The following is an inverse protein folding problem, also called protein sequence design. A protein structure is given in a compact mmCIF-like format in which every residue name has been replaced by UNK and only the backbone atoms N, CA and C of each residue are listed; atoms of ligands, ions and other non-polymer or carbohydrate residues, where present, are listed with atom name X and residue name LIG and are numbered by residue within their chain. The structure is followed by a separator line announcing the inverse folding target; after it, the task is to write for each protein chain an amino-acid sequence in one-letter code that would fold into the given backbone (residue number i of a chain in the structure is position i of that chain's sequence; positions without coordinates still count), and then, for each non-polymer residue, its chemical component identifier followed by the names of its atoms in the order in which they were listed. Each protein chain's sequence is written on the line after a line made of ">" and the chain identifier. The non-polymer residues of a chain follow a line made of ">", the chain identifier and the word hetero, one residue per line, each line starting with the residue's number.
data_IF_135142366653
#
_entry.id   IF_135142366653
#
_cell.length_a   1.000
_cell.length_b   1.000
_cell.length_c   1.000
_cell.angle_alpha   90.00
_cell.angle_beta   90.00
_cell.angle_gamma   90.00
#
_symmetry.space_group_name_H-M   'P 1'
#
loop_
_entity.id
_entity.type
_entity.pdbx_description
1 polymer ?
#
# COMPACT_ATOMS: atom_id res chain seq x y z
N UNK A 1 22.04 29.84 20.70
CA UNK A 1 21.14 29.31 20.37
C UNK A 1 21.50 28.32 19.16
N UNK A 2 21.64 26.86 19.35
CA UNK A 2 22.13 26.15 18.80
C UNK A 2 22.28 24.98 19.15
N UNK A 3 21.19 24.16 20.21
CA UNK A 3 21.06 22.86 20.15
C UNK A 3 19.62 22.52 19.74
N UNK A 4 18.68 23.15 19.61
CA UNK A 4 17.34 23.17 19.60
C UNK A 4 16.97 22.97 18.00
N UNK A 5 17.61 24.08 17.12
CA UNK A 5 17.31 23.72 15.83
C UNK A 5 18.14 22.94 14.68
N UNK A 6 19.02 22.24 15.93
CA UNK A 6 19.27 20.74 15.01
C UNK A 6 18.86 19.80 14.96
N UNK A 7 18.37 19.69 16.41
CA UNK A 7 16.99 18.90 17.05
C UNK A 7 15.97 18.72 16.36
N UNK A 8 15.54 19.77 15.96
CA UNK A 8 13.91 19.99 15.55
C UNK A 8 14.59 19.78 14.01
N UNK A 9 15.65 20.00 13.23
CA UNK A 9 15.87 19.61 12.00
C UNK A 9 16.03 17.88 12.01
N UNK A 10 16.36 17.62 12.53
CA UNK A 10 16.36 16.01 13.26
C UNK A 10 15.53 15.17 13.18
N UNK A 11 14.45 15.69 13.98
CA UNK A 11 13.66 15.16 14.02
C UNK A 11 12.23 15.40 12.85
N UNK A 12 12.58 16.33 11.74
CA UNK A 12 11.87 16.82 10.57
C UNK A 12 12.21 15.76 9.89
N UNK A 13 13.41 15.57 9.72
CA UNK A 13 14.66 14.87 8.65
C UNK A 13 13.54 13.49 8.85
N UNK A 14 13.72 12.91 10.21
CA UNK A 14 13.51 11.42 11.13
C UNK A 14 12.07 11.11 10.14
N UNK A 15 11.25 12.49 10.63
CA UNK A 15 9.63 12.15 9.99
C UNK A 15 9.44 11.79 8.89
N UNK A 16 10.49 12.81 7.79
CA UNK A 16 10.55 12.23 6.55
C UNK A 16 11.29 11.18 5.60
N UNK A 17 11.39 10.36 6.71
CA UNK A 17 12.39 9.45 5.85
C UNK A 17 11.69 8.07 6.32
N UNK A 18 10.66 7.92 7.14
CA UNK A 18 9.72 6.54 6.82
C UNK A 18 8.58 6.41 6.33
N UNK A 19 8.34 7.27 5.29
CA UNK A 19 7.27 7.46 4.17
C UNK A 19 8.18 7.16 3.10
N UNK A 20 8.05 5.91 2.67
CA UNK A 20 9.05 5.66 1.13
C UNK A 20 8.14 5.79 -0.34
N UNK A 21 6.99 6.19 -0.70
CA UNK A 21 6.21 6.11 -1.84
C UNK A 21 6.50 6.30 -3.06
N UNK A 22 6.65 4.73 -2.99
CA UNK A 22 6.67 4.31 -4.97
C UNK A 22 5.84 4.09 -5.51
N UNK A 23 6.25 4.14 -6.58
CA UNK A 23 5.45 4.23 -7.66
C UNK A 23 5.62 3.12 -8.58
N UNK A 24 4.65 1.49 -8.83
CA UNK A 24 4.72 0.41 -9.50
C UNK A 24 3.05 0.28 -10.19
N UNK A 25 3.63 -0.49 -11.03
CA UNK A 25 2.22 -1.01 -12.07
C UNK A 25 2.84 -0.76 -13.28
N UNK A 26 2.43 -1.93 -14.08
CA UNK A 26 1.77 -1.61 -15.46
C UNK A 26 1.17 -0.58 -15.88
N UNK A 27 1.29 0.46 -16.69
CA UNK A 27 1.12 1.26 -17.51
C UNK A 27 -0.44 1.63 -17.44
N UNK A 28 -1.19 0.94 -17.51
CA UNK A 28 -2.77 0.79 -17.30
C UNK A 28 -3.29 1.07 -15.92
N UNK A 29 -2.50 0.53 -15.13
CA UNK A 29 -3.25 0.93 -13.42
C UNK A 29 -2.00 1.50 -12.89
N UNK A 30 -1.92 2.71 -12.22
CA UNK A 30 -0.91 3.17 -11.59
C UNK A 30 -1.49 2.62 -9.63
N UNK A 31 -0.75 2.52 -9.40
CA UNK A 31 -0.58 2.22 -7.67
C UNK A 31 0.84 3.14 -6.91
N UNK A 32 0.50 3.53 -5.89
CA UNK A 32 1.69 4.11 -4.99
C UNK A 32 1.42 2.71 -4.06
N UNK A 33 2.40 3.05 -3.19
CA UNK A 33 2.38 1.96 -1.48
C UNK A 33 3.79 2.74 -0.79
N UNK A 34 3.33 1.87 -0.08
CA UNK A 34 4.55 2.75 1.17
C UNK A 34 4.12 1.87 2.14
N UNK A 35 4.93 1.62 3.29
CA UNK A 35 5.03 0.91 4.48
C UNK A 35 5.37 2.02 6.08
N UNK A 36 4.50 1.95 6.66
CA UNK A 36 5.49 2.23 8.20
C UNK A 36 5.34 1.07 8.94
N UNK A 37 6.70 0.64 9.78
CA UNK A 37 6.43 -0.29 10.80
C UNK A 37 6.16 -1.62 10.24
N UNK A 38 5.03 -2.22 10.69
CA UNK A 38 4.01 -3.31 10.44
C UNK A 38 2.69 -3.24 9.69
N UNK A 39 2.77 -2.20 8.60
CA UNK A 39 1.35 -2.05 8.24
C UNK A 39 1.87 -0.99 6.76
N UNK A 40 1.70 -1.62 5.58
CA UNK A 40 1.50 -1.26 4.11
C UNK A 40 0.60 -0.88 3.87
N UNK A 41 0.52 0.25 2.84
CA UNK A 41 -0.53 0.97 2.80
C UNK A 41 -0.24 1.26 0.98
N UNK A 42 -1.33 0.42 0.23
CA UNK A 42 -1.25 0.47 -1.08
C UNK A 42 -2.69 1.27 -1.62
N UNK A 43 -2.15 2.55 -2.39
CA UNK A 43 -3.17 3.48 -2.59
C UNK A 43 -3.91 3.07 -4.43
N UNK A 44 -4.60 2.82 -4.75
CA UNK A 44 -4.85 2.75 -6.67
C UNK A 44 -5.40 4.09 -6.90
N UNK A 45 -5.37 4.53 -8.15
CA UNK A 45 -5.81 5.84 -8.50
C UNK A 45 -6.59 5.24 -9.71
N UNK A 46 -8.04 5.59 -9.51
CA UNK A 46 -9.34 5.07 -10.12
C UNK A 46 -9.44 5.66 -11.41
N UNK A 47 -9.67 5.83 -12.49
CA UNK A 47 -9.91 6.62 -13.75
C UNK A 47 -11.29 6.81 -13.63
N UNK A 48 -12.39 6.27 -13.14
CA UNK A 48 -13.89 6.63 -12.80
C UNK A 48 -14.41 5.99 -11.17
N UNK A 49 -15.32 7.02 -10.50
CA UNK A 49 -15.52 6.11 -8.95
C UNK A 49 -15.87 5.00 -8.81
N UNK A 50 -15.52 4.30 -8.47
CA UNK A 50 -15.92 2.97 -8.09
C UNK A 50 -17.05 2.68 -6.55
N UNK A 51 -17.30 1.79 -6.78
CA UNK A 51 -18.10 1.56 -5.79
C UNK A 51 -18.10 -0.16 -5.28
N UNK A 52 -18.35 -0.39 -4.24
CA UNK A 52 -18.34 -1.76 -3.32
C UNK A 52 -18.84 -2.59 -4.47
N UNK A 53 -19.86 -2.99 -5.37
CA UNK A 53 -20.07 -3.74 -6.58
C UNK A 53 -19.15 -4.10 -7.73
N UNK A 54 -18.19 -2.69 -7.39
CA UNK A 54 -17.43 -2.74 -8.91
C UNK A 54 -15.64 -3.90 -8.19
N UNK A 55 -15.53 -4.00 -6.94
CA UNK A 55 -14.46 -4.05 -6.47
C UNK A 55 -14.72 -5.82 -6.08
N UNK A 56 -13.66 -6.26 -6.31
CA UNK A 56 -13.36 -7.61 -5.18
C UNK A 56 -11.91 -7.48 -5.12
N UNK A 57 -11.63 -7.48 -3.65
CA UNK A 57 -10.19 -7.60 -2.92
C UNK A 57 -10.57 -8.88 -2.30
N UNK A 58 -9.35 -9.30 -2.08
CA UNK A 58 -9.22 -11.15 -1.38
C UNK A 58 -7.66 -10.70 -0.80
N UNK A 59 -7.65 -10.90 0.46
CA UNK A 59 -6.11 -10.86 1.03
C UNK A 59 -6.00 -11.68 1.68
N UNK A 60 -4.65 -12.82 0.97
CA UNK A 60 -4.14 -14.07 1.38
C UNK A 60 -3.02 -13.99 2.16
N UNK A 61 -2.03 -14.97 2.91
CA UNK A 61 -1.14 -14.72 3.33
C UNK A 61 0.10 -14.43 3.03
N UNK A 62 0.01 -14.58 1.45
CA UNK A 62 1.53 -14.13 0.77
C UNK A 62 1.22 -13.48 -0.62
N UNK A 63 -0.25 -13.83 -0.98
CA UNK A 63 -0.68 -12.87 -2.50
C UNK A 63 -2.07 -11.89 -2.23
N UNK A 64 -2.23 -11.34 -3.02
CA UNK A 64 -3.27 -9.80 -3.48
C UNK A 64 -3.90 -10.64 -4.57
N UNK A 65 -5.21 -9.89 -4.29
CA UNK A 65 -6.06 -10.24 -5.83
C UNK A 65 -6.63 -9.39 -5.35
N UNK A 66 -7.18 -8.13 -6.54
CA UNK A 66 -7.29 -6.69 -6.69
C UNK A 66 -8.48 -7.15 -7.73
N UNK A 67 -9.46 -7.02 -7.94
CA UNK A 67 -10.28 -6.73 -9.36
C UNK A 67 -10.89 -5.71 -9.37
N UNK A 68 -11.14 -4.22 -10.07
CA UNK A 68 -11.50 -3.15 -10.19
C UNK A 68 -12.51 -3.25 -11.69
N UNK A 69 -14.03 -2.75 -11.77
CA UNK A 69 -14.55 -3.20 -12.33
C UNK A 69 -14.66 -4.01 -13.49
N UNK A 70 -14.32 -5.59 -12.71
CA UNK A 70 -14.04 -7.06 -13.24
C UNK A 70 -12.79 -6.84 -14.20
N UNK A 71 -11.71 -5.95 -14.43
CA UNK A 71 -10.75 -5.82 -14.50
C UNK A 71 -9.49 -6.67 -13.05
N UNK A 72 -8.74 -7.20 -13.16
CA UNK A 72 -7.87 -7.90 -12.43
C UNK A 72 -6.61 -7.20 -12.41
N UNK A 73 -6.75 -6.01 -11.54
CA UNK A 73 -5.30 -5.16 -11.05
C UNK A 73 -3.99 -5.89 -10.51
N UNK A 74 -4.63 -6.67 -9.33
CA UNK A 74 -3.80 -8.14 -8.87
C UNK A 74 -4.67 -9.39 -9.30
N UNK A 75 -3.51 -10.18 -10.12
CA UNK A 75 -4.46 -11.58 -10.03
C UNK A 75 -3.26 -12.61 -9.48
N UNK A 76 -3.68 -13.02 -8.23
CA UNK A 76 -2.66 -13.45 -7.12
C UNK A 76 -1.22 -13.25 -7.04
N UNK A 77 -1.44 -12.08 -7.15
CA UNK A 77 0.20 -11.17 -7.14
C UNK A 77 0.66 -11.89 -5.61
N UNK A 78 2.03 -11.95 -6.55
CA UNK A 78 3.13 -12.21 -4.63
C UNK A 78 3.17 -11.33 -3.86
N UNK A 79 3.13 -11.12 -3.20
CA UNK A 79 3.46 -10.17 -1.73
C UNK A 79 4.95 -10.24 -1.94
N UNK A 80 5.38 -9.06 -1.67
CA UNK A 80 6.72 -9.40 -1.10
C UNK A 80 7.18 -9.42 0.53
N UNK A 81 5.92 -9.63 1.27
CA UNK A 81 6.30 -10.17 2.68
C UNK A 81 4.76 -10.99 3.18
N UNK A 82 4.87 -11.55 3.87
CA UNK A 82 3.64 -12.54 4.42
C UNK A 82 2.36 -11.15 5.42
N UNK A 83 1.55 -11.65 5.35
CA UNK A 83 0.38 -10.60 5.54
C UNK A 83 -0.71 -11.70 6.60
N UNK A 84 -1.16 -10.92 8.04
CA UNK A 84 -2.12 -11.55 8.23
C UNK A 84 -3.92 -11.01 7.33
N UNK A 85 -4.00 -11.92 7.24
CA UNK A 85 -5.51 -11.58 6.25
C UNK A 85 -6.38 -11.05 6.76
N UNK A 86 -6.68 -11.40 8.05
CA UNK A 86 -8.33 -11.49 8.73
C UNK A 86 -7.74 -9.95 9.20
N UNK A 87 -6.53 -9.43 9.18
CA UNK A 87 -6.28 -8.07 9.90
C UNK A 87 -6.30 -6.79 8.59
N UNK A 88 -6.27 -7.61 7.32
CA UNK A 88 -6.07 -6.39 6.41
C UNK A 88 -7.45 -6.15 6.15
N UNK A 89 -7.15 -4.57 5.52
CA UNK A 89 -8.44 -3.89 5.07
C UNK A 89 -8.53 -2.92 3.40
N UNK A 90 -9.38 -2.65 3.27
CA UNK A 90 -9.50 -1.83 1.97
C UNK A 90 -10.61 -0.85 2.41
N UNK A 91 -10.64 -0.26 1.84
CA UNK A 91 -11.73 1.25 1.40
C UNK A 91 -11.28 2.04 0.37
N UNK A 92 -12.68 2.75 0.36
CA UNK A 92 -12.78 3.69 -0.94
C UNK A 92 -12.72 4.87 -0.54
N UNK A 93 -11.53 5.75 -0.96
CA UNK A 93 -11.10 7.13 0.00
C UNK A 93 -11.88 8.07 -2.19
N UNK A 94 -12.09 9.52 -1.65
CA UNK A 94 -11.90 10.34 -2.57
C UNK A 94 -13.14 9.96 -3.10
N UNK A 95 -14.42 9.32 -2.98
CA UNK A 95 -15.60 9.31 -3.11
C UNK A 95 -15.79 7.96 -4.11
N UNK A 96 -14.63 7.29 -4.28
CA UNK A 96 -14.71 6.11 -5.08
C UNK A 96 -13.49 6.19 -6.26
N UNK A 97 -12.94 7.65 -6.08
CA UNK A 97 -11.90 7.60 -7.65
C UNK A 97 -10.51 7.16 -7.08
N UNK A 98 -10.39 6.69 -5.63
CA UNK A 98 -9.13 5.98 -5.42
C UNK A 98 -9.35 4.67 -4.15
N UNK A 99 -8.80 3.50 -4.28
CA UNK A 99 -8.77 2.59 -3.99
C UNK A 99 -7.39 2.10 -2.86
N UNK A 100 -7.89 2.59 -1.40
CA UNK A 100 -6.54 2.12 -1.06
C UNK A 100 -6.79 0.74 0.12
N UNK A 101 -5.98 -0.12 -0.06
CA UNK A 101 -5.57 -1.27 0.63
C UNK A 101 -4.78 -1.17 2.02
N UNK A 102 -5.00 -1.60 3.24
CA UNK A 102 -3.93 -1.72 4.18
C UNK A 102 -3.50 -2.79 4.84
N UNK A 103 -2.18 -3.37 4.55
CA UNK A 103 -1.49 -4.77 4.59
C UNK A 103 -1.40 -5.02 6.31
N UNK A 104 -1.81 -5.79 7.30
CA UNK A 104 -0.88 -5.64 8.34
C UNK A 104 -0.03 -6.86 8.04
N UNK A 105 1.31 -6.68 8.26
CA UNK A 105 2.56 -7.28 7.88
C UNK A 105 2.61 -8.59 8.95
N UNK A 106 2.78 -9.63 8.94
CA UNK A 106 3.10 -10.85 9.86
C UNK A 106 4.68 -11.00 9.91
N UNK A 107 5.27 -10.12 9.18
CA UNK A 107 7.14 -10.30 9.45
C UNK A 107 7.87 -9.79 9.85
N UNK A 108 7.66 -9.23 11.16
CA UNK A 108 8.44 -8.52 11.94
C UNK A 108 9.29 -6.99 11.48
N UNK A 109 10.41 -6.92 11.98
CA UNK A 109 11.06 -5.56 11.65
C UNK A 109 11.75 -5.36 10.34
N UNK A 110 11.48 -6.62 9.31
CA UNK A 110 12.01 -6.91 7.82
C UNK A 110 10.51 -5.47 6.65
N UNK A 111 11.11 -4.79 6.81
CA UNK A 111 11.08 -4.35 5.36
C UNK A 111 10.83 -4.15 4.36
N UNK A 112 9.66 -4.50 3.69
CA UNK A 112 9.55 -5.00 2.09
C UNK A 112 10.43 -4.53 1.14
N UNK A 113 11.19 -5.15 0.27
CA UNK A 113 11.84 -4.51 -0.53
C UNK A 113 11.30 -3.74 -1.64
N UNK A 114 9.73 -4.58 -1.58
CA UNK A 114 9.05 -3.99 -3.33
C UNK A 114 7.42 -5.23 -3.20
N UNK A 115 6.68 -4.02 -3.54
CA UNK A 115 4.76 -4.87 -3.00
C UNK A 115 4.72 -5.66 -3.27
N UNK A 116 5.24 -6.34 -4.64
CA UNK A 116 5.43 -7.47 -5.15
C UNK A 116 6.60 -8.27 -5.63
N UNK A 117 6.69 -9.65 -5.29
CA UNK A 117 7.82 -10.10 -5.64
C UNK A 117 8.43 -10.61 -6.97
N UNK A 118 7.45 -10.41 -7.99
CA UNK A 118 7.61 -10.78 -9.35
C UNK A 118 7.72 -9.41 -10.41
N UNK A 119 7.55 -8.07 -9.65
CA UNK A 119 7.98 -6.65 -10.71
C UNK A 119 9.20 -6.76 -10.67
#
# INVERSE_FOLDING_TARGET
>A
MGQQDQQARMAEMDRQREHEEKEDGDGKTKWLWDQSGDEVVVRIALDKAATKKDLKVTFAPSTLTVSIFGEAVFDKAALGGKVYPDECTWCLAEKGSELQLMLACAGGDAKWASLLKDA
#
